data_IF_517841950043
#
_entry.id   IF_517841950043
#
_cell.length_a   1.000
_cell.length_b   1.000
_cell.length_c   1.000
_cell.angle_alpha   90.00
_cell.angle_beta   90.00
_cell.angle_gamma   90.00
#
_symmetry.space_group_name_H-M   'P 1'
#
loop_
_entity.id
_entity.type
_entity.pdbx_description
1 polymer ?
#
# COMPACT_ATOMS: atom_id res chain seq x y z
N UNK A 1 -7.83 -1.55 1.06
CA UNK A 1 -8.34 -0.74 0.27
C UNK A 1 -7.81 -1.13 -0.53
N UNK A 2 -6.49 -0.03 -0.51
CA UNK A 2 -5.42 0.24 -1.90
C UNK A 2 -4.37 -1.07 -2.08
N UNK A 3 -3.88 -1.58 -1.11
CA UNK A 3 -3.12 -2.88 -0.81
C UNK A 3 -3.96 -4.06 -2.16
N UNK A 4 -5.27 -4.00 -1.86
CA UNK A 4 -6.15 -5.36 -2.55
C UNK A 4 -6.14 -4.52 -3.94
N UNK A 5 -6.52 -3.57 -4.50
CA UNK A 5 -6.39 -2.92 -5.82
C UNK A 5 -5.05 -3.17 -6.19
N UNK A 6 -3.92 -2.83 -5.11
CA UNK A 6 -2.67 -2.91 -5.95
C UNK A 6 -2.39 -4.68 -6.53
N UNK A 7 -2.60 -5.38 -5.78
CA UNK A 7 -2.61 -7.04 -5.69
C UNK A 7 -3.55 -7.58 -7.10
N UNK A 8 -4.60 -7.03 -7.40
CA UNK A 8 -5.22 -7.63 -8.28
C UNK A 8 -5.39 -7.02 -9.77
N UNK A 9 -5.15 -5.68 -9.75
CA UNK A 9 -5.34 -4.72 -10.88
C UNK A 9 -3.48 -4.48 -11.16
N UNK A 10 -2.55 -4.37 -10.51
CA UNK A 10 -1.06 -3.94 -10.92
C UNK A 10 -0.44 -5.17 -11.07
N UNK A 11 0.87 -4.98 -11.46
CA UNK A 11 1.97 -6.13 -11.74
C UNK A 11 3.18 -5.52 -11.98
N UNK A 12 4.30 -5.88 -11.18
CA UNK A 12 5.52 -5.68 -11.61
C UNK A 12 6.39 -5.83 -10.43
N UNK A 13 7.22 -6.08 -10.25
CA UNK A 13 8.08 -5.87 -8.45
C UNK A 13 7.73 -4.34 -8.13
N UNK A 14 7.98 -4.76 -6.73
CA UNK A 14 7.67 -3.47 -5.27
C UNK A 14 8.39 -2.66 -5.31
N UNK A 15 9.79 -3.17 -5.46
CA UNK A 15 11.04 -1.84 -5.62
C UNK A 15 11.38 -1.08 -6.88
N UNK A 16 10.44 -1.05 -7.70
CA UNK A 16 10.45 -0.58 -9.06
C UNK A 16 9.00 0.43 -9.44
N UNK A 17 8.31 -0.45 -8.69
CA UNK A 17 6.84 0.10 -9.15
C UNK A 17 6.19 -0.77 -10.29
N UNK A 18 4.87 -0.61 -10.33
CA UNK A 18 3.69 -1.39 -10.98
C UNK A 18 3.42 -0.64 -12.09
N UNK A 19 2.86 -1.65 -13.17
CA UNK A 19 2.13 -1.16 -14.17
C UNK A 19 0.55 -1.96 -13.74
N UNK A 20 -0.02 -1.13 -14.85
CA UNK A 20 -1.40 -1.69 -14.45
C UNK A 20 -1.49 -2.71 -15.25
N UNK A 21 -2.05 -4.16 -14.74
CA UNK A 21 -2.45 -5.15 -15.56
C UNK A 21 -3.24 -5.01 -16.77
N UNK A 22 -2.90 -5.84 -17.95
CA UNK A 22 -3.48 -5.14 -19.20
C UNK A 22 -4.47 -6.65 -19.05
N UNK A 23 -6.04 -5.80 -19.25
CA UNK A 23 -7.10 -6.29 -19.03
C UNK A 23 -8.29 -5.51 -19.61
N UNK A 24 -8.69 -6.25 -20.69
CA UNK A 24 -9.49 -5.49 -21.36
C UNK A 24 -11.00 -5.45 -20.97
N UNK A 25 -11.07 -7.12 -20.11
CA UNK A 25 -12.66 -6.90 -19.69
C UNK A 25 -12.70 -5.97 -18.48
N UNK A 26 -11.34 -5.72 -17.28
CA UNK A 26 -11.13 -4.48 -16.63
C UNK A 26 -11.62 -2.86 -16.94
N UNK A 27 -11.12 -2.76 -18.22
CA UNK A 27 -11.43 -1.98 -19.09
C UNK A 27 -12.70 -1.50 -19.70
N UNK A 28 -13.27 -2.47 -19.96
CA UNK A 28 -14.90 -2.71 -20.15
C UNK A 28 -15.58 -1.90 -19.35
N UNK A 29 -15.13 -2.97 -18.12
CA UNK A 29 -15.99 -2.34 -17.24
C UNK A 29 -16.01 -1.08 -16.35
N UNK A 30 -15.24 -0.66 -16.82
CA UNK A 30 -14.68 1.04 -16.31
C UNK A 30 -13.79 0.58 -14.67
N UNK A 31 -13.15 -0.73 -14.56
CA UNK A 31 -12.79 -0.79 -13.25
C UNK A 31 -11.54 -0.36 -12.89
N UNK A 32 -10.66 0.18 -14.14
CA UNK A 32 -9.49 1.34 -13.59
C UNK A 32 -9.80 2.48 -13.54
N UNK A 33 -11.38 2.67 -13.80
CA UNK A 33 -11.68 4.20 -13.58
C UNK A 33 -12.33 4.28 -12.08
N UNK A 34 -12.41 3.57 -11.65
CA UNK A 34 -13.21 3.08 -10.08
C UNK A 34 -12.04 2.94 -9.79
N UNK A 35 -10.67 2.52 -10.13
CA UNK A 35 -9.41 2.79 -9.35
C UNK A 35 -9.14 4.28 -9.22
N UNK A 36 -8.88 5.26 -10.44
CA UNK A 36 -9.38 6.00 -10.58
C UNK A 36 -9.49 7.38 -8.93
N UNK A 37 -10.76 6.54 -9.16
CA UNK A 37 -11.50 7.64 -7.96
C UNK A 37 -11.71 6.89 -6.66
N UNK A 38 -11.33 5.84 -6.47
CA UNK A 38 -10.97 5.37 -5.31
C UNK A 38 -9.27 6.08 -4.79
N UNK A 39 -8.30 5.91 -5.55
CA UNK A 39 -7.33 7.01 -5.53
C UNK A 39 -7.62 8.59 -5.13
N UNK A 40 -8.57 9.46 -5.91
CA UNK A 40 -8.82 10.44 -5.42
C UNK A 40 -9.32 10.64 -4.06
N UNK A 41 -10.31 9.46 -3.33
CA UNK A 41 -11.54 9.87 -2.66
C UNK A 41 -10.18 9.13 -1.45
N UNK A 42 -9.09 8.50 -1.65
CA UNK A 42 -7.98 7.85 -0.32
C UNK A 42 -7.35 9.01 -0.62
N UNK A 43 -6.48 10.00 -0.70
CA UNK A 43 -5.73 11.05 -0.91
C UNK A 43 -6.65 12.36 -0.56
N UNK A 44 -7.84 12.43 -1.24
CA UNK A 44 -8.72 13.70 -0.18
C UNK A 44 -9.45 13.21 1.23
N UNK A 45 -9.10 12.49 1.70
CA UNK A 45 -9.44 11.84 2.75
C UNK A 45 -8.31 11.54 3.96
N UNK A 46 -6.72 12.09 3.14
CA UNK A 46 -5.62 11.24 3.82
C UNK A 46 -5.57 10.14 4.51
N UNK A 47 -6.07 8.89 3.61
CA UNK A 47 -6.12 8.02 3.17
C UNK A 47 -4.74 7.43 2.99
N UNK A 48 -4.45 5.96 2.67
CA UNK A 48 -2.85 5.56 2.45
C UNK A 48 -3.14 6.03 0.74
N UNK A 49 -1.54 6.65 0.18
CA UNK A 49 -1.84 6.77 -1.16
C UNK A 49 -1.32 5.58 -2.02
N UNK A 50 -1.43 5.71 -3.19
CA UNK A 50 -0.82 4.23 -4.40
C UNK A 50 0.38 4.14 -4.11
N UNK A 51 1.26 4.56 -4.15
CA UNK A 51 3.01 4.67 -3.82
C UNK A 51 3.47 2.92 -4.03
N UNK A 52 2.97 2.69 -5.36
CA UNK A 52 3.36 1.52 -6.13
C UNK A 52 3.24 1.64 -7.62
N UNK A 53 3.17 2.69 -8.05
CA UNK A 53 2.37 2.78 -9.62
C UNK A 53 4.45 3.31 -10.09
N UNK A 54 4.78 2.71 -11.00
CA UNK A 54 6.35 2.66 -12.28
C UNK A 54 6.02 4.14 -12.72
N UNK A 55 7.40 4.83 -12.46
CA UNK A 55 7.57 6.35 -12.78
C UNK A 55 7.08 7.00 -14.40
N UNK A 56 6.85 6.22 -15.38
CA UNK A 56 6.11 6.25 -16.74
C UNK A 56 4.46 6.77 -16.69
N UNK A 57 4.30 5.73 -15.54
CA UNK A 57 2.76 5.68 -15.43
C UNK A 57 2.89 7.30 -14.46
N UNK A 58 3.08 7.08 -13.77
CA UNK A 58 2.89 8.41 -12.64
C UNK A 58 3.16 9.99 -13.77
N UNK A 59 4.21 9.75 -14.63
CA UNK A 59 3.85 11.06 -15.69
C UNK A 59 3.04 11.09 -16.53
N UNK A 60 2.92 9.99 -16.64
CA UNK A 60 1.35 10.21 -18.19
C UNK A 60 0.00 10.37 -17.32
N UNK A 61 0.08 9.95 -16.19
CA UNK A 61 -1.24 10.43 -14.87
C UNK A 61 -0.68 12.16 -14.84
N UNK A 62 -0.56 12.67 -14.72
CA UNK A 62 0.18 14.16 -15.10
C UNK A 62 -0.17 14.75 -15.87
N UNK A 63 0.62 14.48 -16.96
CA UNK A 63 0.60 14.71 -18.20
C UNK A 63 -0.66 14.40 -19.41
N UNK A 64 -1.26 13.34 -19.33
CA UNK A 64 -2.41 13.00 -19.95
C UNK A 64 -1.24 12.17 -21.53
N UNK A 65 0.18 12.35 -21.92
CA UNK A 65 0.80 11.89 -22.79
C UNK A 65 1.87 10.80 -22.60
N UNK A 66 2.31 10.24 -23.01
CA UNK A 66 3.54 9.47 -22.92
C UNK A 66 4.37 9.90 -23.86
N UNK A 67 6.10 10.31 -22.96
CA UNK A 67 7.22 10.20 -23.59
C UNK A 67 7.68 9.12 -24.05
N UNK A 68 7.64 8.56 -25.41
CA UNK A 68 7.64 7.34 -25.73
C UNK A 68 9.84 6.77 -25.75
N UNK A 69 10.26 8.17 -25.84
CA UNK A 69 11.64 8.35 -25.78
C UNK A 69 12.34 7.46 -24.55
N UNK A 70 11.58 8.09 -23.31
CA UNK A 70 12.13 7.87 -22.36
C UNK A 70 12.03 5.93 -21.58
N UNK A 71 10.93 5.47 -22.42
CA UNK A 71 10.72 4.21 -22.16
C UNK A 71 11.84 3.28 -22.22
N UNK A 72 12.13 2.32 -21.31
CA UNK A 72 12.93 1.42 -20.89
C UNK A 72 12.62 0.19 -20.95
N UNK A 73 13.85 -1.37 -21.02
CA UNK A 73 13.06 -2.53 -20.43
C UNK A 73 12.79 -2.86 -19.30
N UNK A 74 13.54 -1.63 -18.40
CA UNK A 74 13.11 -1.56 -16.94
C UNK A 74 11.72 -1.41 -16.97
N UNK A 75 10.73 -0.49 -17.74
CA UNK A 75 9.27 -0.23 -17.70
C UNK A 75 8.25 -0.82 -18.17
N UNK A 76 8.85 -2.38 -18.82
CA UNK A 76 7.92 -3.63 -18.73
C UNK A 76 7.61 -4.34 -17.49
N UNK A 77 6.20 -4.51 -17.41
CA UNK A 77 5.91 -5.36 -16.01
C UNK A 77 5.17 -6.63 -16.77
N UNK A 78 4.94 -6.83 -17.63
CA UNK A 78 4.38 -8.32 -17.91
C UNK A 78 5.25 -9.36 -18.19
N UNK A 79 5.22 -10.72 -17.78
CA UNK A 79 5.70 -11.39 -17.73
C UNK A 79 6.51 -12.07 -18.88
N UNK A 80 5.25 -12.29 -19.94
CA UNK A 80 5.99 -13.03 -21.42
C UNK A 80 6.64 -11.74 -22.44
N UNK A 81 6.19 -10.09 -21.91
CA UNK A 81 7.38 -9.32 -22.72
C UNK A 81 8.38 -9.13 -22.55
N UNK A 82 8.54 -9.43 -20.74
CA UNK A 82 9.91 -9.73 -20.17
C UNK A 82 10.76 -10.95 -20.84
N UNK A 83 9.95 -12.08 -20.79
CA UNK A 83 10.93 -13.39 -21.02
C UNK A 83 11.60 -13.34 -22.52
N UNK A 84 10.32 -12.29 -23.37
CA UNK A 84 10.83 -11.97 -25.18
C UNK A 84 11.95 -10.95 -24.92
N UNK A 85 11.63 -9.83 -24.01
CA UNK A 85 12.89 -9.17 -24.30
C UNK A 85 14.44 -10.19 -23.95
N UNK A 86 14.41 -10.59 -22.84
CA UNK A 86 15.76 -11.74 -22.31
C UNK A 86 15.90 -12.66 -23.42
N UNK A 87 14.90 -13.53 -24.29
CA UNK A 87 15.33 -14.20 -25.30
C UNK A 87 16.12 -13.50 -26.56
N UNK A 88 15.54 -12.16 -26.83
CA UNK A 88 16.18 -11.49 -27.95
C UNK A 88 17.44 -10.92 -27.61
N UNK A 89 17.53 -10.52 -26.40
CA UNK A 89 18.97 -10.16 -25.79
C UNK A 89 20.02 -11.65 -25.98
N UNK A 90 19.35 -12.55 -25.65
CA UNK A 90 20.27 -13.72 -25.46
C UNK A 90 20.58 -14.62 -26.57
N UNK A 91 20.32 -14.33 -27.24
CA UNK A 91 19.95 -14.98 -29.47
C UNK A 91 21.50 -14.80 -29.71
N UNK A 92 21.85 -15.85 -29.58
CA UNK A 92 23.25 -15.76 -30.20
C UNK A 92 23.63 -15.58 -32.11
N UNK A 93 22.56 -16.37 -32.01
CA UNK A 93 22.47 -16.56 -33.94
C UNK A 93 20.91 -16.35 -34.66
N UNK A 94 20.70 -16.37 -35.66
CA UNK A 94 19.49 -15.50 -36.57
C UNK A 94 18.48 -16.62 -36.46
N UNK A 95 19.22 -17.99 -35.81
CA UNK A 95 18.14 -19.07 -35.93
C UNK A 95 17.45 -18.81 -34.80
N UNK A 96 17.75 -19.02 -33.29
CA UNK A 96 16.76 -18.12 -32.32
C UNK A 96 16.57 -17.27 -32.12
N UNK A 97 16.51 -16.28 -33.07
CA UNK A 97 15.47 -15.15 -33.23
C UNK A 97 14.65 -15.13 -34.04
N UNK A 98 14.63 -16.14 -35.04
CA UNK A 98 13.58 -16.46 -35.96
C UNK A 98 12.59 -17.33 -35.23
N UNK A 99 13.06 -18.17 -34.16
CA UNK A 99 12.12 -18.79 -33.39
C UNK A 99 11.13 -18.39 -32.31
N UNK A 100 11.43 -16.62 -32.20
CA UNK A 100 10.91 -16.09 -31.57
C UNK A 100 9.76 -14.93 -32.69
N UNK A 101 10.03 -15.17 -34.10
CA UNK A 101 9.63 -13.85 -35.28
C UNK A 101 8.06 -14.15 -34.85
N UNK A 102 7.17 -14.96 -34.34
CA UNK A 102 5.66 -14.57 -34.07
C UNK A 102 5.38 -13.82 -33.34
N UNK A 103 6.05 -13.72 -31.96
CA UNK A 103 5.96 -12.76 -31.04
C UNK A 103 6.28 -11.03 -30.45
N UNK A 104 7.61 -11.62 -31.84
CA UNK A 104 8.27 -10.04 -32.56
C UNK A 104 7.35 -9.41 -33.38
N UNK A 105 6.70 -10.10 -34.14
CA UNK A 105 5.59 -9.35 -35.16
C UNK A 105 4.48 -9.33 -34.96
N UNK A 106 3.67 -10.10 -33.62
CA UNK A 106 2.43 -9.57 -33.03
C UNK A 106 3.06 -8.58 -32.18
N UNK A 107 4.03 -7.98 -31.32
CA UNK A 107 4.32 -6.77 -30.98
C UNK A 107 4.63 -5.34 -32.15
N UNK A 108 4.28 -5.53 -33.25
CA UNK A 108 4.40 -4.88 -34.33
C UNK A 108 5.75 -4.54 -35.09
N UNK A 109 6.96 -4.94 -34.90
CA UNK A 109 7.66 -5.16 -35.33
C UNK A 109 7.88 -5.66 -36.86
N UNK A 110 8.06 -4.81 -37.92
CA UNK A 110 7.92 -4.96 -39.65
C UNK A 110 9.35 -5.14 -40.58
N UNK A 111 10.29 -4.93 -39.76
CA UNK A 111 11.49 -4.42 -40.16
C UNK A 111 12.04 -6.39 -40.39
N UNK A 112 12.69 -6.23 -41.21
CA UNK A 112 13.48 -7.44 -41.13
C UNK A 112 14.54 -8.15 -39.96
N UNK A 113 13.70 -9.38 -39.36
CA UNK A 113 14.50 -9.82 -38.08
C UNK A 113 16.26 -10.57 -38.32
N UNK A 114 16.57 -9.79 -37.52
CA UNK A 114 18.24 -10.45 -37.96
C UNK A 114 19.10 -10.09 -36.31
N UNK A 115 20.19 -10.44 -36.45
CA UNK A 115 20.99 -10.27 -34.96
C UNK A 115 21.49 -8.38 -35.12
N UNK A 116 21.63 -8.27 -36.18
CA UNK A 116 21.66 -6.07 -36.23
C UNK A 116 20.96 -5.77 -35.47
N UNK A 117 19.72 -6.06 -35.93
CA UNK A 117 18.60 -5.60 -35.29
C UNK A 117 17.27 -5.67 -33.94
N UNK A 118 18.40 -6.51 -33.20
CA UNK A 118 17.96 -6.40 -31.34
C UNK A 118 17.69 -5.34 -30.73
N UNK A 119 18.38 -4.61 -30.79
CA UNK A 119 17.64 -3.33 -30.51
C UNK A 119 16.71 -2.64 -30.77
N UNK A 120 16.13 -2.74 -32.18
CA UNK A 120 15.03 -2.17 -32.39
C UNK A 120 14.12 -3.37 -32.53
N UNK A 121 14.08 -4.50 -32.22
CA UNK A 121 12.94 -5.73 -31.66
C UNK A 121 13.01 -5.37 -30.39
N UNK A 122 13.64 -5.40 -29.12
CA UNK A 122 13.58 -4.86 -27.86
C UNK A 122 12.78 -3.62 -27.82
N UNK A 123 13.20 -2.42 -28.70
CA UNK A 123 12.60 -1.44 -28.80
C UNK A 123 11.10 -1.44 -29.16
N UNK A 124 10.50 -2.35 -30.05
CA UNK A 124 9.12 -2.65 -30.46
C UNK A 124 8.51 -3.16 -29.53
N UNK A 125 9.36 -4.33 -28.98
CA UNK A 125 8.22 -5.05 -27.33
C UNK A 125 8.34 -4.07 -26.48
N UNK A 126 8.58 -3.25 -26.41
CA UNK A 126 9.13 -2.54 -24.88
C UNK A 126 7.37 -1.46 -25.40
N UNK A 127 7.46 -0.83 -26.48
CA UNK A 127 7.19 0.31 -27.06
C UNK A 127 5.51 -0.85 -26.94
N UNK A 128 5.39 -1.93 -27.34
CA UNK A 128 4.17 -2.80 -27.83
C UNK A 128 3.62 -3.12 -26.00
N UNK A 129 4.40 -3.28 -25.08
CA UNK A 129 3.78 -3.78 -23.93
C UNK A 129 3.46 -2.49 -23.02
N UNK A 130 4.11 -1.01 -23.72
CA UNK A 130 3.55 0.12 -22.32
C UNK A 130 2.20 0.73 -23.09
N UNK A 131 2.63 0.75 -24.70
CA UNK A 131 1.14 1.73 -25.23
C UNK A 131 0.17 0.75 -25.14
N UNK A 132 0.03 -0.33 -24.92
CA UNK A 132 -1.33 -0.77 -24.52
C UNK A 132 -2.24 -0.89 -23.76
N UNK A 133 -1.38 -0.37 -22.93
CA UNK A 133 -1.78 -0.09 -20.95
C UNK A 133 -2.37 1.13 -21.00
N UNK A 134 -2.06 2.47 -21.92
CA UNK A 134 -2.92 3.80 -22.27
C UNK A 134 -4.17 3.76 -21.91
N UNK A 135 -4.68 2.78 -22.08
CA UNK A 135 -6.43 2.94 -22.49
C UNK A 135 -6.62 3.29 -20.67
N UNK A 136 -6.28 1.89 -20.13
CA UNK A 136 -6.21 1.87 -18.65
C UNK A 136 -5.92 3.21 -17.98
N UNK A 137 -4.48 3.33 -18.45
CA UNK A 137 -4.38 4.51 -17.97
C UNK A 137 -5.05 6.21 -17.84
N UNK A 138 -5.62 6.24 -19.20
CA UNK A 138 -6.79 7.29 -19.37
C UNK A 138 -7.99 6.83 -18.49
N UNK A 139 -8.07 5.88 -18.30
CA UNK A 139 -9.83 5.42 -17.13
C UNK A 139 -8.86 5.81 -15.26
N UNK A 140 -8.03 5.32 -15.39
CA UNK A 140 -7.54 5.74 -14.08
C UNK A 140 -8.06 7.56 -14.04
N UNK A 141 -6.85 8.20 -14.87
CA UNK A 141 -6.46 9.07 -14.96
C UNK A 141 -8.32 10.12 -14.91
N UNK A 142 -9.24 9.44 -16.10
CA UNK A 142 -10.32 10.20 -15.63
C UNK A 142 -11.37 9.84 -14.53
N UNK A 143 -11.05 9.00 -13.60
CA UNK A 143 -11.71 8.77 -12.46
C UNK A 143 -10.97 10.36 -11.05
N UNK A 144 -9.55 10.40 -11.46
CA UNK A 144 -8.82 11.17 -10.73
C UNK A 144 -9.14 12.86 -10.99
N UNK A 145 -10.29 12.87 -11.87
CA UNK A 145 -10.33 13.99 -12.11
C UNK A 145 -11.37 14.22 -10.78
N UNK A 146 -12.07 13.49 -10.35
CA UNK A 146 -12.78 13.39 -8.47
C UNK A 146 -11.70 14.65 -7.65
N UNK A 147 -12.28 15.63 -7.58
CA UNK A 147 -11.67 16.60 -6.29
C UNK A 147 -10.78 17.46 -7.01
N UNK A 148 -10.44 17.71 -8.44
CA UNK A 148 -9.21 18.32 -8.60
C UNK A 148 -8.00 17.82 -8.93
N UNK A 149 -7.86 16.32 -8.51
CA UNK A 149 -6.78 15.47 -8.34
C UNK A 149 -5.17 15.54 -9.23
N UNK A 150 -6.34 15.11 -10.25
CA UNK A 150 -5.33 15.63 -12.06
C UNK A 150 -4.75 17.34 -11.80
N UNK A 151 -5.31 18.28 -11.85
CA UNK A 151 -4.77 19.22 -11.79
C UNK A 151 -3.81 19.74 -10.91
N UNK A 152 -3.98 19.45 -10.02
CA UNK A 152 -2.88 19.34 -8.86
C UNK A 152 -1.48 18.47 -9.16
N UNK A 153 -2.06 17.25 -9.65
CA UNK A 153 -0.48 16.43 -10.27
C UNK A 153 -0.33 17.45 -10.98
N UNK A 154 -0.89 17.76 -12.13
CA UNK A 154 -0.22 18.50 -13.18
C UNK A 154 0.44 19.75 -12.73
N UNK A 155 0.28 20.44 -12.10
CA UNK A 155 0.76 21.93 -11.44
C UNK A 155 2.13 21.43 -10.38
N UNK A 156 1.85 20.50 -9.90
CA UNK A 156 2.32 20.23 -8.62
C UNK A 156 3.58 18.81 -9.25
N UNK A 157 3.67 18.44 -10.00
CA UNK A 157 4.31 16.92 -10.16
C UNK A 157 5.14 15.75 -9.42
N UNK A 158 6.09 17.37 -9.21
CA UNK A 158 7.50 16.37 -7.79
C UNK A 158 6.91 16.49 -6.72
N UNK A 159 5.74 17.30 -6.16
CA UNK A 159 5.49 17.12 -4.87
C UNK A 159 4.28 15.69 -4.48
N UNK A 160 3.81 15.44 -5.45
CA UNK A 160 3.01 14.64 -5.68
C UNK A 160 3.56 13.30 -5.54
N UNK A 161 4.75 13.25 -6.58
CA UNK A 161 5.61 12.06 -6.94
C UNK A 161 5.53 11.12 -5.92
N UNK A 162 5.85 11.00 -4.61
CA UNK A 162 6.15 10.34 -3.69
C UNK A 162 4.62 9.84 -3.35
N UNK A 163 3.54 10.05 -3.11
CA UNK A 163 2.51 9.80 -3.27
C UNK A 163 1.83 8.44 -4.30
N UNK A 164 2.68 8.69 -5.29
CA UNK A 164 2.12 7.77 -6.45
C UNK A 164 2.89 6.52 -6.74
N UNK A 165 4.24 6.85 -6.87
CA UNK A 165 5.65 6.08 -7.12
C UNK A 165 6.36 5.60 -5.62
N UNK A 166 6.46 4.52 -5.86
CA UNK A 166 7.69 3.72 -4.89
C UNK A 166 8.82 4.55 -4.23
N UNK A 167 8.69 4.81 -3.05
CA UNK A 167 9.60 6.08 -2.38
C UNK A 167 9.49 5.56 -0.85
N UNK A 168 10.44 6.31 0.13
CA UNK A 168 10.80 6.05 1.41
C UNK A 168 8.99 6.56 2.06
N UNK A 169 7.99 5.95 2.01
CA UNK A 169 6.81 6.38 2.64
C UNK A 169 7.43 6.41 4.40
N UNK A 170 7.47 7.47 5.34
CA UNK A 170 7.87 7.13 6.52
C UNK A 170 7.24 6.49 7.08
N UNK A 171 7.42 5.46 7.62
CA UNK A 171 7.14 4.20 8.64
C UNK A 171 7.00 4.98 10.05
N UNK A 172 6.23 5.05 10.66
CA UNK A 172 6.04 5.30 11.96
C UNK A 172 6.96 4.32 13.11
N UNK A 173 7.39 4.68 13.85
CA UNK A 173 8.03 3.97 14.81
C UNK A 173 7.40 3.89 16.35
N UNK A 174 7.40 3.37 17.37
CA UNK A 174 6.93 2.90 18.46
C UNK A 174 6.36 4.55 19.08
N UNK A 175 7.24 5.11 18.78
CA UNK A 175 7.75 7.26 19.65
C UNK A 175 6.53 7.91 18.75
N UNK A 176 6.32 7.86 17.58
CA UNK A 176 5.58 8.43 17.19
C UNK A 176 4.10 7.80 17.40
N UNK A 177 3.42 6.97 17.47
CA UNK A 177 2.23 6.52 17.99
C UNK A 177 2.12 7.02 19.39
N UNK A 178 3.04 6.47 20.66
CA UNK A 178 2.82 6.80 21.55
C UNK A 178 3.10 8.36 21.65
N UNK A 179 3.66 9.37 21.08
CA UNK A 179 3.77 10.71 21.17
C UNK A 179 1.92 11.35 20.69
N UNK A 180 1.05 10.72 19.77
CA UNK A 180 0.29 11.21 19.16
C UNK A 180 -0.67 10.16 20.37
N UNK A 181 -1.14 9.80 20.99
CA UNK A 181 -2.03 9.21 21.67
C UNK A 181 -2.15 10.12 23.12
N UNK A 182 -3.68 10.09 23.00
CA UNK A 182 -4.37 10.90 23.86
C UNK A 182 -5.23 10.30 24.83
N UNK A 183 -4.79 10.08 25.88
CA UNK A 183 -5.14 8.67 27.03
C UNK A 183 -6.16 9.98 27.79
N UNK A 184 -7.64 9.53 27.73
CA UNK A 184 -8.78 9.95 28.24
C UNK A 184 -9.04 9.30 29.73
N UNK A 185 -7.67 9.34 30.97
CA UNK A 185 -7.65 9.48 32.13
C UNK A 185 -9.23 9.33 32.98
N UNK A 186 -9.10 8.24 33.76
CA UNK A 186 -9.83 8.96 34.85
C UNK A 186 -8.93 9.77 36.11
N UNK A 187 -9.92 10.15 37.36
CA UNK A 187 -9.54 11.35 38.04
C UNK A 187 -8.00 11.03 38.40
N UNK A 188 -7.01 11.56 38.44
CA UNK A 188 -5.61 11.35 39.29
C UNK A 188 -5.57 10.84 40.58
N UNK A 189 -5.54 10.31 40.97
CA UNK A 189 -5.43 9.39 42.47
C UNK A 189 -6.09 7.74 42.34
N UNK A 190 -7.11 7.96 41.71
CA UNK A 190 -8.11 6.66 41.82
C UNK A 190 -7.48 5.19 40.99
N UNK A 191 -8.03 4.48 41.52
CA UNK A 191 -7.93 3.13 41.32
C UNK A 191 -7.59 2.60 39.49
N UNK A 192 -9.16 3.58 39.08
CA UNK A 192 -9.44 3.34 37.96
C UNK A 192 -7.53 3.78 36.87
N UNK A 193 -7.38 5.42 37.52
CA UNK A 193 -6.56 5.95 36.76
C UNK A 193 -4.94 5.42 37.09
N UNK A 194 -4.76 4.74 37.93
CA UNK A 194 -3.78 3.51 37.64
C UNK A 194 -3.09 2.59 36.81
N UNK A 195 -4.87 2.02 36.81
CA UNK A 195 -4.95 0.74 36.06
C UNK A 195 -4.83 1.28 34.37
N UNK A 196 -5.54 2.26 33.57
CA UNK A 196 -5.55 3.04 32.53
C UNK A 196 -4.25 3.29 32.33
N UNK A 197 -3.20 3.70 33.35
CA UNK A 197 -1.97 4.38 32.89
C UNK A 197 -1.53 2.82 32.61
N UNK A 198 -1.31 1.80 33.29
CA UNK A 198 -0.38 0.67 33.19
C UNK A 198 -0.93 -0.13 31.78
N UNK A 199 -1.69 0.17 31.35
CA UNK A 199 -2.44 -0.12 29.79
C UNK A 199 -1.59 0.71 28.91
N UNK A 200 -1.73 1.78 29.07
CA UNK A 200 -1.06 2.72 28.46
C UNK A 200 0.71 2.60 28.31
N UNK A 201 1.21 1.93 29.42
CA UNK A 201 2.51 1.58 29.75
C UNK A 201 2.67 0.46 28.64
N UNK A 202 1.77 -0.78 28.80
CA UNK A 202 1.94 -1.75 28.30
C UNK A 202 1.47 -1.77 26.78
N UNK A 203 0.68 -0.47 26.10
CA UNK A 203 0.86 -0.28 24.72
C UNK A 203 2.23 -0.21 24.50
N UNK A 204 2.86 0.86 25.30
CA UNK A 204 4.29 1.73 24.88
C UNK A 204 5.46 0.08 24.94
N UNK A 205 5.47 -0.78 25.96
CA UNK A 205 6.40 -1.91 26.32
C UNK A 205 6.38 -2.85 24.76
N UNK A 206 4.73 -2.76 24.59
CA UNK A 206 4.23 -4.11 23.53
C UNK A 206 5.02 -3.11 21.54
N UNK A 207 4.60 -1.91 21.93
CA UNK A 207 5.13 -1.37 20.46
C UNK A 207 6.82 -1.19 20.46
N UNK A 208 7.08 -1.01 21.16
CA UNK A 208 9.08 -0.85 21.19
C UNK A 208 9.24 -2.72 21.20
N UNK A 209 8.56 -3.99 21.39
CA UNK A 209 8.58 -5.03 21.44
C UNK A 209 8.40 -5.17 19.38
N UNK A 210 7.53 -5.03 19.54
CA UNK A 210 6.99 -5.06 17.76
C UNK A 210 8.33 -4.38 17.11
N UNK A 211 8.76 -3.29 17.25
CA UNK A 211 10.14 -2.35 16.42
C UNK A 211 11.27 -3.27 16.95
N UNK A 212 11.62 -3.51 17.79
CA UNK A 212 12.47 -4.58 17.65
C UNK A 212 12.57 -6.09 17.31
N UNK A 213 11.39 -6.41 16.63
CA UNK A 213 11.38 -7.73 16.15
C UNK A 213 11.66 -7.48 14.61
N UNK A 214 11.12 -6.77 14.14
CA UNK A 214 11.49 -6.44 12.57
C UNK A 214 13.16 -6.17 12.30
N UNK A 215 14.08 -6.56 13.25
CA UNK A 215 15.71 -6.77 12.99
C UNK A 215 16.21 -8.46 12.75
N UNK A 216 14.95 -9.19 13.55
CA UNK A 216 15.69 -10.85 13.83
C UNK A 216 14.67 -11.42 13.11
N UNK A 217 14.71 -11.87 11.85
CA UNK A 217 13.74 -13.22 11.63
C UNK A 217 14.30 -14.51 11.06
N UNK A 218 15.33 -15.35 12.23
CA UNK A 218 15.43 -16.58 11.83
C UNK A 218 14.47 -17.24 11.53
N UNK A 219 13.98 -17.39 9.87
CA UNK A 219 12.96 -18.15 9.58
C UNK A 219 13.02 -19.67 9.83
N UNK A 220 11.37 -20.16 10.39
CA UNK A 220 10.82 -21.44 11.04
C UNK A 220 9.51 -21.31 11.55
N UNK A 221 8.72 -20.90 10.81
CA UNK A 221 6.80 -21.61 10.43
C UNK A 221 6.10 -20.52 10.35
N UNK A 222 5.12 -20.60 8.75
CA UNK A 222 4.53 -20.86 8.10
C UNK A 222 3.50 -19.22 8.05
N UNK A 223 3.81 -19.15 6.93
CA UNK A 223 2.64 -18.06 6.01
C UNK A 223 2.32 -17.06 6.50
N UNK A 224 2.74 -16.09 7.54
CA UNK A 224 2.47 -14.70 8.53
C UNK A 224 3.51 -14.26 8.34
N UNK A 225 3.63 -12.56 7.38
CA UNK A 225 4.52 -11.99 7.80
C UNK A 225 4.64 -11.49 9.40
N UNK A 226 5.52 -10.80 10.00
CA UNK A 226 5.74 -10.80 11.56
C UNK A 226 4.97 -9.30 11.27
N UNK A 227 4.77 -8.97 12.60
CA UNK A 227 4.06 -8.09 12.89
C UNK A 227 5.06 -6.61 13.04
N UNK A 228 4.10 -5.35 12.77
CA UNK A 228 5.36 -4.40 12.64
C UNK A 228 4.32 -3.74 13.28
N UNK A 229 5.32 -2.26 13.93
CA UNK A 229 4.79 -0.77 13.90
C UNK A 229 3.60 -0.54 12.88
N UNK A 230 3.83 -0.12 11.39
CA UNK A 230 2.89 0.23 10.69
C UNK A 230 1.58 -0.28 10.54
N UNK A 231 1.69 -2.08 10.91
CA UNK A 231 0.52 -3.04 11.11
C UNK A 231 -0.48 -2.59 12.55
N UNK A 232 0.06 -2.08 13.27
CA UNK A 232 -0.84 -1.31 14.48
C UNK A 232 -1.09 0.03 14.33
N UNK A 233 -0.60 0.76 13.27
CA UNK A 233 -1.03 1.77 13.25
C UNK A 233 -1.86 2.62 12.26
N UNK A 234 -1.95 1.12 11.33
CA UNK A 234 -3.38 0.66 10.53
C UNK A 234 -4.28 0.30 11.37
N UNK A 235 -4.08 -0.27 12.12
CA UNK A 235 -5.02 -0.89 12.69
C UNK A 235 -6.02 -0.36 14.08
N UNK A 236 -5.28 0.92 14.33
CA UNK A 236 -5.51 2.17 15.38
C UNK A 236 -6.09 2.90 14.81
N UNK A 237 -5.64 3.52 13.14
CA UNK A 237 -6.02 4.51 12.22
C UNK A 237 -6.71 4.05 11.03
N UNK A 238 -6.67 3.51 10.45
CA UNK A 238 -6.78 2.78 9.33
C UNK A 238 -5.28 3.29 8.45
N UNK A 239 -4.46 3.98 8.74
CA UNK A 239 -3.51 4.23 8.01
C UNK A 239 -2.10 3.90 8.24
N UNK A 240 -1.07 3.44 7.93
CA UNK A 240 -0.09 2.37 8.13
C UNK A 240 0.88 3.32 8.03
N UNK A 241 1.15 4.67 7.80
CA UNK A 241 2.56 5.55 7.89
C UNK A 241 1.80 6.76 8.81
N UNK A 242 3.08 7.48 8.50
CA UNK A 242 3.11 8.76 9.47
C UNK A 242 2.11 10.17 7.98
N UNK A 243 0.91 10.50 8.79
CA UNK A 243 0.46 11.73 7.99
C UNK A 243 1.79 12.24 6.81
N UNK A 244 0.77 12.28 5.36
CA UNK A 244 2.32 13.09 4.81
C UNK A 244 1.72 14.63 4.26
N UNK A 245 0.88 14.95 4.64
CA UNK A 245 0.55 16.40 4.84
C UNK A 245 1.06 17.05 5.94
N UNK A 246 1.50 18.40 6.18
CA UNK A 246 2.03 19.48 7.18
C UNK A 246 1.42 19.12 8.63
N UNK A 247 0.16 19.69 7.98
CA UNK A 247 -1.49 20.45 9.07
C UNK A 247 -2.05 19.01 9.33
N UNK A 248 -1.95 17.56 8.20
CA UNK A 248 -2.67 16.71 9.38
C UNK A 248 -1.57 16.25 10.32
N UNK A 249 -0.37 15.79 10.21
CA UNK A 249 0.24 15.75 10.86
C UNK A 249 0.83 16.63 12.20
N UNK A 250 0.51 17.89 12.02
CA UNK A 250 0.13 18.54 13.34
C UNK A 250 -0.75 17.89 14.24
N UNK A 251 -2.18 17.90 13.54
CA UNK A 251 -3.63 17.52 14.34
C UNK A 251 -3.30 15.81 14.39
N UNK A 252 -2.71 15.25 14.30
CA UNK A 252 -2.85 13.86 14.31
C UNK A 252 -2.83 13.36 15.73
N UNK A 253 -3.95 12.71 16.44
CA UNK A 253 -3.93 12.35 17.80
C UNK A 253 -4.68 11.37 17.29
N UNK A 254 -4.13 10.13 18.40
CA UNK A 254 -5.19 9.13 18.53
C UNK A 254 -5.42 9.10 20.31
N UNK A 255 -7.20 8.77 19.99
CA UNK A 255 -7.81 8.86 21.07
C UNK A 255 -8.24 7.72 22.00
N UNK A 256 -7.63 7.63 23.30
CA UNK A 256 -7.36 6.52 23.76
C UNK A 256 -7.95 6.52 25.58
N UNK A 257 -9.05 5.40 25.10
CA UNK A 257 -10.05 5.71 25.59
C UNK A 257 -10.24 4.12 26.70
N UNK A 258 -11.10 3.81 27.91
CA UNK A 258 -10.70 3.14 29.06
C UNK A 258 -12.27 2.64 29.59
N UNK A 259 -12.44 1.43 28.83
CA UNK A 259 -13.69 0.53 29.42
C UNK A 259 -13.61 -0.35 30.76
N UNK A 260 -14.36 0.12 31.94
CA UNK A 260 -14.08 -0.40 33.27
C UNK A 260 -15.30 -1.42 33.25
N UNK A 261 -16.67 -1.26 32.01
CA UNK A 261 -17.75 -1.69 32.45
C UNK A 261 -17.94 -2.95 31.56
N UNK A 262 -17.28 -3.73 30.72
CA UNK A 262 -17.40 -5.12 30.02
C UNK A 262 -18.21 -6.09 30.79
N UNK A 263 -18.52 -6.00 31.68
CA UNK A 263 -19.25 -7.61 32.66
C UNK A 263 -20.45 -6.88 32.73
N UNK A 264 -20.92 -5.52 33.08
CA UNK A 264 -21.98 -4.80 33.10
C UNK A 264 -22.83 -5.13 31.96
N UNK A 265 -21.88 -5.13 30.64
CA UNK A 265 -22.47 -5.11 29.36
C UNK A 265 -22.60 -6.64 28.60
N UNK A 266 -22.00 -7.13 28.70
CA UNK A 266 -21.51 -8.85 28.36
C UNK A 266 -21.58 -9.76 28.87
N UNK A 267 -21.99 -9.52 30.26
CA UNK A 267 -22.39 -10.92 31.50
C UNK A 267 -20.75 -11.11 32.09
N UNK A 268 -20.76 -12.59 32.40
CA UNK A 268 -19.37 -12.93 32.90
C UNK A 268 -18.71 -13.29 31.31
N UNK A 269 -17.62 -13.06 31.29
CA UNK A 269 -16.50 -13.74 30.09
C UNK A 269 -15.11 -13.76 30.46
N UNK A 270 -14.57 -14.49 29.43
CA UNK A 270 -13.06 -13.95 29.83
C UNK A 270 -11.77 -13.41 28.97
N UNK A 271 -12.61 -12.86 27.81
CA UNK A 271 -12.24 -12.01 27.33
C UNK A 271 -12.73 -10.96 26.72
N UNK A 272 -12.00 -9.61 26.43
CA UNK A 272 -12.09 -8.72 25.62
C UNK A 272 -10.99 -8.10 24.66
N UNK A 273 -11.79 -7.72 23.50
CA UNK A 273 -10.48 -7.32 22.86
C UNK A 273 -10.69 -5.63 22.90
N UNK A 274 -9.61 -5.08 22.60
CA UNK A 274 -10.03 -3.46 21.82
C UNK A 274 -10.93 -3.19 20.84
N UNK A 275 -11.68 -1.96 20.97
CA UNK A 275 -12.69 -1.60 19.70
C UNK A 275 -12.11 -0.48 19.18
N UNK A 276 -11.68 -0.69 17.89
CA UNK A 276 -11.64 0.61 17.36
C UNK A 276 -12.31 1.48 15.93
N UNK A 277 -12.46 2.67 16.12
CA UNK A 277 -12.94 3.61 15.59
C UNK A 277 -11.94 4.38 14.52
N UNK A 278 -11.32 3.51 13.31
CA UNK A 278 -10.72 4.23 13.00
C UNK A 278 -10.81 5.74 12.23
N UNK A 279 -11.92 5.80 11.66
CA UNK A 279 -12.37 6.99 10.84
C UNK A 279 -12.24 8.57 12.13
N UNK A 280 -12.64 8.35 13.58
CA UNK A 280 -12.54 8.68 14.28
C UNK A 280 -10.94 8.50 15.32
N UNK A 281 -10.25 8.02 14.67
CA UNK A 281 -9.02 7.34 15.60
C UNK A 281 -8.94 7.29 16.89
N UNK A 282 -9.83 6.62 17.36
CA UNK A 282 -10.42 6.12 18.39
C UNK A 282 -10.31 4.93 19.07
N UNK A 283 -9.21 3.76 20.31
CA UNK A 283 -9.62 2.90 20.69
C UNK A 283 -9.65 2.65 21.85
N UNK A 284 -10.51 2.15 22.15
CA UNK A 284 -11.03 1.67 23.44
C UNK A 284 -10.53 0.44 23.90
N UNK A 285 -9.28 0.16 25.21
CA UNK A 285 -9.20 -0.52 25.94
C UNK A 285 -9.58 -1.17 26.84
N UNK A 286 -9.99 -2.12 27.24
CA UNK A 286 -10.99 -3.36 28.16
C UNK A 286 -10.38 -3.33 29.37
N UNK A 287 -10.17 -2.61 30.48
CA UNK A 287 -9.61 -2.69 31.39
C UNK A 287 -9.11 -4.17 32.34
N UNK A 288 -10.13 -4.60 32.39
CA UNK A 288 -10.32 -5.95 33.16
C UNK A 288 -9.83 -7.04 32.91
N UNK A 289 -9.45 -6.96 31.48
CA UNK A 289 -8.67 -8.03 30.65
C UNK A 289 -7.50 -8.30 30.43
N UNK A 290 -7.29 -6.84 30.57
CA UNK A 290 -5.65 -6.67 30.34
C UNK A 290 -4.76 -6.05 31.59
N UNK A 291 -4.89 -6.92 32.62
CA UNK A 291 -4.58 -6.75 33.87
C UNK A 291 -3.03 -7.08 34.24
N UNK A 292 -2.16 -8.10 33.17
CA UNK A 292 -1.17 -8.10 32.86
C UNK A 292 -0.31 -8.36 31.46
N UNK A 293 1.00 -7.95 31.43
CA UNK A 293 1.58 -7.79 30.31
C UNK A 293 1.34 -8.95 28.70
N UNK A 294 1.26 -10.01 29.56
CA UNK A 294 0.96 -11.42 28.69
C UNK A 294 -0.10 -11.39 27.84
N UNK A 295 -1.31 -10.96 29.27
CA UNK A 295 -2.32 -10.95 28.10
C UNK A 295 -2.97 -9.85 27.29
N UNK A 296 -2.15 -8.48 28.01
CA UNK A 296 -2.46 -7.65 26.56
C UNK A 296 -1.32 -7.39 25.31
N UNK A 297 -0.44 -8.73 25.21
CA UNK A 297 0.44 -8.60 24.47
C UNK A 297 -0.47 -9.58 23.36
N UNK A 298 -0.76 -10.90 24.12
CA UNK A 298 -1.85 -12.00 23.18
C UNK A 298 -2.55 -11.00 22.54
N UNK A 299 -3.75 -10.29 23.36
CA UNK A 299 -4.98 -9.03 23.28
C UNK A 299 -4.53 -8.65 21.74
N UNK A 300 -3.48 -7.80 21.69
CA UNK A 300 -3.17 -7.33 20.92
C UNK A 300 -2.67 -7.52 19.74
N UNK A 301 -1.97 -8.75 19.70
CA UNK A 301 -1.36 -9.23 18.56
C UNK A 301 -2.53 -10.02 17.96
N UNK A 302 -3.22 -10.98 18.38
CA UNK A 302 -4.74 -11.16 17.85
C UNK A 302 -5.38 -10.47 16.85
N UNK A 303 -5.77 -8.77 17.88
CA UNK A 303 -6.47 -7.64 17.70
C UNK A 303 -5.96 -6.88 16.90
N UNK A 304 -4.69 -6.77 16.59
CA UNK A 304 -4.08 -6.46 15.05
C UNK A 304 -4.17 -7.63 13.96
N UNK A 305 -3.59 -8.45 13.91
CA UNK A 305 -3.70 -9.65 13.10
C UNK A 305 -4.94 -10.06 12.48
N UNK A 306 -5.64 -10.08 13.31
CA UNK A 306 -7.35 -10.58 13.11
C UNK A 306 -8.72 -9.10 12.82
N UNK A 307 -8.14 -8.22 13.48
CA UNK A 307 -9.38 -7.00 13.14
C UNK A 307 -9.00 -6.05 12.25
N UNK A 308 -7.87 -5.96 11.50
CA UNK A 308 -7.54 -5.31 9.93
C UNK A 308 -7.69 -5.56 9.22
N UNK A 309 -8.37 -6.78 8.72
CA UNK A 309 -8.94 -7.36 7.47
C UNK A 309 -10.71 -6.90 7.17
N UNK A 310 -10.80 -6.69 6.04
CA UNK A 310 -12.40 -6.13 5.61
C UNK A 310 -12.97 -7.54 5.25
N UNK A 311 -12.93 -8.31 5.89
CA UNK A 311 -13.46 -9.58 6.34
C UNK A 311 -15.08 -9.27 6.82
N UNK A 312 -16.28 -9.78 5.98
CA UNK A 312 -17.23 -9.91 6.35
C UNK A 312 -17.54 -10.75 7.52
N UNK A 313 -18.14 -10.33 8.60
CA UNK A 313 -18.75 -11.19 9.07
C UNK A 313 -20.01 -11.20 8.81
#
# INVERSE_FOLDING_TARGET
MVSGIENRFFEGAENQGKNPKYSLTDLDNDNFRTIGEIMAVSLAQGGPPPAFLRGWCYNFLCTGEVDLNSLSKEDVADLESCQLISRVEDSTDAQCLMFNANEIISCGYTSQINLDSKDRIIRAIILHSTTRLIPMLQQIRKGMELYGLVDQMATNPEACRSLFVPGKIIQPDADFIMMNCQPNFSEKGTSKGRTERKIINFLQDFLQEVEMSDGETDSAAGDTEPLAVPHVLQWMTGQSHIPMLPDEKRHFKITCNFDHNCRERLGDHSVCYPIVSACTQTVTFPVQHLSTYTDFRRIMSEAVKYGGGFHRV
#
